data_IF_232256257631
#
_entry.id   IF_232256257631
#
_cell.length_a   1.000
_cell.length_b   1.000
_cell.length_c   1.000
_cell.angle_alpha   90.00
_cell.angle_beta   90.00
_cell.angle_gamma   90.00
#
_symmetry.space_group_name_H-M   'P 1'
#
loop_
_entity.id
_entity.type
_entity.pdbx_description
1 polymer ?
#
# COMPACT_ATOMS: atom_id res chain seq x y z
N UNK A 1 -14.53 -26.06 63.06
CA UNK A 1 -13.78 -25.98 61.76
C UNK A 1 -14.73 -25.49 60.65
N UNK A 2 -15.22 -24.34 61.06
CA UNK A 2 -15.29 -22.90 60.06
C UNK A 2 -14.42 -21.94 60.17
N UNK A 3 -13.08 -21.35 60.73
CA UNK A 3 -12.00 -20.76 60.69
C UNK A 3 -10.96 -21.10 59.72
N UNK A 4 -10.89 -22.16 59.14
CA UNK A 4 -10.17 -22.41 58.13
C UNK A 4 -10.70 -22.18 56.93
N UNK A 5 -11.83 -22.08 56.44
CA UNK A 5 -12.32 -21.75 55.23
C UNK A 5 -12.78 -20.29 55.12
N UNK A 6 -12.69 -19.58 56.41
CA UNK A 6 -12.65 -18.18 56.10
C UNK A 6 -10.92 -17.51 55.59
N UNK A 7 -9.95 -18.10 55.98
CA UNK A 7 -8.81 -17.67 55.63
C UNK A 7 -8.23 -18.14 54.09
N UNK A 8 -8.59 -19.07 54.02
CA UNK A 8 -8.41 -19.57 52.30
C UNK A 8 -9.03 -18.67 51.27
N UNK A 9 -10.45 -17.93 51.52
CA UNK A 9 -11.08 -17.08 50.96
C UNK A 9 -10.15 -15.11 51.17
N UNK A 10 -9.75 -15.14 52.25
CA UNK A 10 -8.95 -13.86 52.14
C UNK A 10 -7.48 -14.10 52.32
N UNK A 11 -6.90 -15.36 51.67
CA UNK A 11 -5.71 -15.06 50.90
C UNK A 11 -5.77 -14.82 49.14
N UNK A 12 -6.81 -15.48 48.92
CA UNK A 12 -7.34 -15.69 47.32
C UNK A 12 -7.33 -14.64 47.33
N UNK A 13 -8.00 -13.80 48.11
CA UNK A 13 -8.89 -12.33 47.43
C UNK A 13 -7.68 -11.01 47.20
N UNK A 14 -6.62 -11.69 48.27
CA UNK A 14 -5.31 -10.25 48.00
C UNK A 14 -4.58 -10.82 47.06
N UNK A 15 -4.26 -12.21 46.29
CA UNK A 15 -3.61 -12.64 45.32
C UNK A 15 -4.03 -11.95 43.57
N UNK A 16 -5.14 -11.48 43.56
CA UNK A 16 -5.70 -10.87 42.24
C UNK A 16 -5.87 -9.59 42.24
N UNK A 17 -5.26 -8.76 43.23
CA UNK A 17 -5.20 -7.46 43.04
C UNK A 17 -4.32 -6.95 42.79
N UNK A 18 -3.13 -7.87 42.78
CA UNK A 18 -2.01 -7.32 41.78
C UNK A 18 -1.26 -7.58 40.35
N UNK A 19 -2.33 -8.74 39.79
CA UNK A 19 -2.34 -8.69 38.66
C UNK A 19 -2.96 -7.85 37.19
N UNK A 20 -4.34 -7.28 37.88
CA UNK A 20 -5.13 -6.34 37.21
C UNK A 20 -4.48 -4.91 37.01
N UNK A 21 -3.84 -4.29 37.91
CA UNK A 21 -2.90 -3.04 37.63
C UNK A 21 -1.52 -3.11 36.36
N UNK A 22 -1.17 -4.29 36.28
CA UNK A 22 -0.22 -4.84 35.45
C UNK A 22 -0.41 -5.09 33.67
N UNK A 23 -1.91 -5.35 33.42
CA UNK A 23 -2.70 -5.57 32.61
C UNK A 23 -2.80 -4.31 31.86
N UNK A 24 -3.56 -3.85 32.53
CA UNK A 24 -4.14 -2.34 31.81
C UNK A 24 -2.90 -1.31 31.10
N UNK A 25 -1.58 -1.68 31.77
CA UNK A 25 -0.41 -0.79 31.45
C UNK A 25 0.02 -1.14 30.46
N UNK A 26 -0.01 -2.63 30.00
CA UNK A 26 0.39 -3.34 29.02
C UNK A 26 -0.47 -2.81 27.79
N UNK A 27 -1.92 -2.65 27.98
CA UNK A 27 -2.56 -2.20 26.54
C UNK A 27 -2.54 -1.09 26.31
N UNK A 28 -2.18 0.05 27.18
CA UNK A 28 -1.77 1.49 26.68
C UNK A 28 -1.19 1.34 25.86
N UNK A 29 0.28 0.82 25.99
CA UNK A 29 1.46 1.09 25.43
C UNK A 29 1.58 0.43 23.34
N UNK A 30 0.39 -0.40 23.09
CA UNK A 30 -0.09 -0.65 21.76
C UNK A 30 -1.02 0.20 21.00
N UNK A 31 -1.44 1.42 21.40
CA UNK A 31 -2.07 1.92 20.86
C UNK A 31 -1.67 2.51 19.52
N UNK A 32 -1.70 1.59 18.49
CA UNK A 32 -0.81 1.72 17.04
C UNK A 32 -1.44 3.22 16.44
N UNK A 33 -0.36 4.16 16.83
CA UNK A 33 -0.59 5.64 16.17
C UNK A 33 -1.17 4.62 14.16
N UNK A 34 -2.35 5.20 14.02
CA UNK A 34 -2.99 4.64 12.76
C UNK A 34 -2.34 5.74 11.88
N UNK A 35 -0.66 5.80 11.69
CA UNK A 35 -0.17 6.20 10.60
C UNK A 35 -0.73 5.97 9.51
N UNK A 36 -2.14 6.77 9.23
CA UNK A 36 -2.83 6.52 7.54
C UNK A 36 -1.64 7.11 6.54
N UNK A 37 -1.04 5.98 6.45
CA UNK A 37 -0.40 6.38 5.31
C UNK A 37 -0.87 7.30 4.13
N UNK A 38 -0.49 8.78 3.93
CA UNK A 38 -0.94 9.77 3.41
C UNK A 38 -1.29 9.17 1.94
N UNK A 39 -2.46 8.89 1.70
CA UNK A 39 -2.69 7.84 -0.06
C UNK A 39 -2.48 9.03 -0.80
N UNK A 40 -1.40 9.01 -1.58
CA UNK A 40 -0.66 10.02 -2.74
C UNK A 40 -2.44 9.53 -3.45
N UNK A 41 -2.86 11.20 -3.38
CA UNK A 41 -4.09 11.22 -4.40
C UNK A 41 -3.51 10.64 -5.89
N UNK A 42 -3.99 9.69 -6.42
CA UNK A 42 -3.90 9.13 -8.01
C UNK A 42 -3.98 9.95 -9.20
N UNK A 43 -3.40 10.36 -10.30
CA UNK A 43 -3.55 11.05 -11.25
C UNK A 43 -4.51 10.28 -11.94
N UNK A 44 -4.45 8.88 -12.12
CA UNK A 44 -4.92 8.06 -12.69
C UNK A 44 -5.13 6.39 -12.74
N UNK A 45 -6.37 5.72 -12.71
CA UNK A 45 -6.56 4.52 -12.29
C UNK A 45 -7.46 3.34 -13.51
N UNK A 46 -6.69 2.58 -14.11
CA UNK A 46 -7.22 2.23 -15.27
C UNK A 46 -8.14 1.34 -14.58
N UNK A 47 -9.55 0.88 -15.57
CA UNK A 47 -10.58 0.05 -15.29
C UNK A 47 -10.18 -1.40 -14.83
N UNK A 48 -10.24 -2.14 -14.11
CA UNK A 48 -9.53 -3.58 -14.29
C UNK A 48 -9.76 -4.71 -15.47
N UNK A 49 -10.66 -3.98 -16.24
CA UNK A 49 -11.14 -4.92 -17.69
C UNK A 49 -10.54 -4.06 -19.09
N UNK A 50 -9.63 -3.02 -18.59
CA UNK A 50 -9.18 -2.18 -19.73
C UNK A 50 -8.26 -2.43 -20.55
N UNK A 51 -8.43 -3.06 -21.73
CA UNK A 51 -6.99 -3.53 -22.33
C UNK A 51 -6.33 -2.30 -22.69
N UNK A 52 -5.31 -2.42 -22.55
CA UNK A 52 -4.30 -1.43 -23.40
C UNK A 52 -3.19 -1.57 -24.37
N UNK A 53 -3.61 -0.87 -25.68
CA UNK A 53 -2.90 -1.68 -27.15
C UNK A 53 -2.21 -0.41 -27.07
N UNK A 54 -1.01 -0.58 -28.58
CA UNK A 54 0.09 -0.14 -29.14
C UNK A 54 -0.82 1.38 -29.67
N UNK A 55 -1.77 0.85 -30.06
CA UNK A 55 -2.52 2.10 -30.54
C UNK A 55 -3.05 3.47 -30.50
N UNK A 56 -3.14 3.50 -29.16
CA UNK A 56 -3.94 4.17 -28.13
C UNK A 56 -2.84 4.98 -27.50
N UNK A 57 -1.83 5.95 -28.62
CA UNK A 57 -1.01 6.65 -28.01
C UNK A 57 -1.21 7.92 -26.35
N UNK A 58 -1.87 8.31 -26.65
CA UNK A 58 -2.13 9.08 -25.64
C UNK A 58 -2.35 8.54 -23.89
N UNK A 59 -2.95 7.40 -24.10
CA UNK A 59 -3.13 6.41 -22.81
C UNK A 59 -1.28 5.82 -22.69
N UNK A 60 -0.71 5.74 -23.62
CA UNK A 60 0.82 5.48 -23.53
C UNK A 60 1.71 6.37 -23.22
N UNK A 61 1.58 7.22 -23.89
CA UNK A 61 2.22 8.90 -23.67
C UNK A 61 1.80 9.40 -22.26
N UNK A 62 0.78 9.40 -21.46
CA UNK A 62 0.36 9.90 -20.16
C UNK A 62 1.23 8.54 -18.83
N UNK A 63 1.81 7.14 -19.27
CA UNK A 63 2.51 6.50 -18.78
C UNK A 63 3.93 6.70 -19.14
N UNK A 64 4.18 7.30 -20.08
CA UNK A 64 5.82 7.95 -20.51
C UNK A 64 6.29 8.96 -19.28
N UNK A 65 7.72 9.13 -18.79
CA UNK A 65 8.07 10.24 -18.60
C UNK A 65 8.37 11.27 -19.88
N UNK A 66 8.65 12.96 -19.37
CA UNK A 66 9.02 13.70 -20.63
C UNK A 66 10.37 13.37 -21.03
N UNK A 67 11.45 12.28 -20.50
CA UNK A 67 12.35 12.19 -20.96
C UNK A 67 11.70 10.99 -22.18
N UNK A 68 10.78 10.47 -22.09
CA UNK A 68 10.49 8.48 -22.52
C UNK A 68 10.64 7.88 -22.22
N UNK A 69 11.27 7.75 -20.66
CA UNK A 69 10.69 6.79 -20.10
C UNK A 69 9.62 6.18 -19.30
N UNK A 70 9.86 4.97 -19.66
CA UNK A 70 8.03 4.43 -18.84
C UNK A 70 8.11 4.81 -17.17
N UNK A 71 7.08 5.21 -16.66
CA UNK A 71 6.76 5.57 -15.78
C UNK A 71 6.42 4.02 -15.04
N UNK A 72 6.91 4.34 -13.65
CA UNK A 72 7.05 2.72 -12.38
C UNK A 72 5.36 2.58 -12.25
N UNK A 73 5.70 1.11 -12.16
CA UNK A 73 4.53 0.86 -11.18
C UNK A 73 4.02 1.64 -9.98
N UNK A 74 4.95 1.66 -9.25
CA UNK A 74 4.65 2.68 -7.47
C UNK A 74 3.94 3.88 -8.35
N UNK A 75 4.22 4.31 -9.39
CA UNK A 75 3.83 6.02 -9.55
C UNK A 75 2.65 6.15 -10.40
N UNK A 76 2.36 4.81 -10.87
CA UNK A 76 0.89 4.37 -12.11
C UNK A 76 0.15 3.62 -10.91
N UNK A 77 0.67 3.42 -9.82
CA UNK A 77 -0.78 2.17 -8.95
C UNK A 77 -1.14 1.13 -10.06
N UNK A 78 -0.81 0.79 -11.17
CA UNK A 78 -0.96 -0.23 -12.38
C UNK A 78 -1.04 -2.00 -11.49
N UNK A 79 -2.15 -2.71 -11.84
CA UNK A 79 -1.65 -3.91 -11.00
C UNK A 79 -0.25 -5.04 -11.99
N UNK A 80 0.38 -5.72 -11.32
CA UNK A 80 1.12 -6.23 -12.03
C UNK A 80 1.10 -6.51 -13.65
N UNK A 81 -0.33 -7.45 -13.90
CA UNK A 81 -0.54 -7.86 -15.06
C UNK A 81 -0.53 -6.25 -16.17
N UNK A 82 -1.24 -5.48 -15.70
CA UNK A 82 -1.50 -4.47 -16.42
C UNK A 82 -0.26 -3.39 -16.84
N UNK A 83 0.76 -3.43 -15.64
CA UNK A 83 1.77 -2.97 -16.29
C UNK A 83 3.01 -3.72 -17.04
N UNK A 84 2.72 -5.19 -17.39
CA UNK A 84 3.73 -6.02 -18.16
C UNK A 84 2.74 -5.85 -19.39
N UNK A 85 1.34 -5.98 -19.67
CA UNK A 85 0.80 -5.16 -20.71
C UNK A 85 1.08 -3.95 -21.32
N UNK A 86 0.79 -2.71 -20.53
CA UNK A 86 1.30 -1.63 -20.98
C UNK A 86 3.03 -1.60 -21.40
N UNK A 87 4.08 -1.94 -20.75
CA UNK A 87 5.34 -2.12 -20.98
C UNK A 87 5.32 -3.02 -22.40
N UNK A 88 4.85 -3.80 -22.77
CA UNK A 88 4.87 -4.51 -23.97
C UNK A 88 3.99 -3.56 -25.37
N UNK A 89 2.77 -3.08 -25.14
CA UNK A 89 1.90 -2.19 -25.89
C UNK A 89 3.58 -0.72 -26.36
N UNK A 90 3.75 -0.08 -24.91
CA UNK A 90 4.85 0.85 -25.25
C UNK A 90 6.23 0.80 -26.09
N UNK A 91 6.59 -0.78 -25.74
CA UNK A 91 7.98 -0.75 -26.67
C UNK A 91 7.46 -0.96 -28.25
N UNK A 92 6.10 -2.11 -28.32
CA UNK A 92 5.61 -1.91 -29.85
C UNK A 92 4.83 -0.52 -30.59
N UNK A 93 4.44 0.66 -29.70
CA UNK A 93 4.47 2.09 -30.09
C UNK A 93 5.68 2.16 -30.82
N UNK A 94 7.11 2.22 -29.84
CA UNK A 94 8.37 2.59 -30.30
C UNK A 94 9.18 2.25 -31.24
N UNK A 95 8.65 0.52 -31.41
CA UNK A 95 9.21 0.23 -32.77
C UNK A 95 8.52 0.72 -34.04
N UNK A 96 7.37 0.80 -33.84
CA UNK A 96 6.32 2.04 -34.76
C UNK A 96 6.26 2.86 -34.83
N UNK A 97 7.48 3.57 -34.17
CA UNK A 97 7.48 5.08 -34.56
C UNK A 97 6.36 5.95 -33.69
N UNK A 98 5.19 5.30 -32.97
CA UNK A 98 3.84 5.87 -32.69
C UNK A 98 4.50 6.55 -31.09
N UNK A 99 5.75 6.38 -30.60
CA UNK A 99 6.40 6.74 -29.58
C UNK A 99 7.94 6.93 -29.68
N UNK A 100 8.34 8.33 -29.11
CA UNK A 100 10.19 8.27 -28.89
C UNK A 100 10.42 7.26 -27.89
N UNK A 101 12.08 6.60 -28.20
CA UNK A 101 12.89 6.25 -27.35
C UNK A 101 13.44 7.14 -26.28
N UNK A 102 13.62 8.27 -26.73
CA UNK A 102 14.61 9.32 -26.62
C UNK A 102 13.65 10.86 -26.61
N UNK A 103 13.62 11.48 -25.54
CA UNK A 103 13.01 13.25 -25.88
C UNK A 103 14.11 13.85 -25.06
N UNK A 104 14.21 14.89 -25.43
CA UNK A 104 15.34 16.33 -25.39
C UNK A 104 14.39 17.34 -24.65
N UNK A 105 14.35 17.55 -23.33
CA UNK A 105 13.73 18.65 -22.73
C UNK A 105 14.50 19.27 -22.96
N UNK A 106 14.73 20.25 -23.64
CA UNK A 106 15.22 21.89 -23.47
C UNK A 106 14.32 22.15 -22.17
N UNK A 107 15.19 22.99 -21.03
CA UNK A 107 14.35 23.34 -19.80
C UNK A 107 14.49 24.89 -19.84
#
# INVERSE_FOLDING_TARGET
MENTFKNLKKENALKNRSTENNEEKFKEKHRSKDNKKKVRRQPFKLKPTATIDYKQVDILLAFSTEHGKIKSRRSTNLTLKQQRQLSKSIKRARYLHLLPFVTSVEN
#
